data_IF_422381450631
#
_entry.id   IF_422381450631
#
_cell.length_a   1.000
_cell.length_b   1.000
_cell.length_c   1.000
_cell.angle_alpha   90.00
_cell.angle_beta   90.00
_cell.angle_gamma   90.00
#
_symmetry.space_group_name_H-M   'P 1'
#
loop_
_entity.id
_entity.type
_entity.pdbx_description
1 polymer ?
#
# COMPACT_ATOMS: atom_id res chain seq x y z
N UNK A 1 -14.27 -1.51 3.78
CA UNK A 1 -14.94 -2.92 3.44
C UNK A 1 -13.77 -3.81 4.11
N UNK A 2 -12.60 -3.96 3.92
CA UNK A 2 -11.76 -4.98 5.02
C UNK A 2 -11.78 -4.47 6.55
N UNK A 3 -11.41 -3.18 7.19
CA UNK A 3 -11.43 -3.45 8.36
C UNK A 3 -12.74 -3.26 9.09
N UNK A 4 -14.14 -3.15 8.29
CA UNK A 4 -15.31 -3.43 8.94
C UNK A 4 -15.54 -4.88 9.41
N UNK A 5 -15.19 -5.75 7.72
CA UNK A 5 -15.18 -7.25 7.58
C UNK A 5 -14.03 -7.67 8.87
N UNK A 6 -13.09 -7.26 9.40
CA UNK A 6 -12.37 -7.41 10.04
C UNK A 6 -12.73 -7.44 12.24
N UNK A 7 -13.54 -6.51 12.09
CA UNK A 7 -13.79 -5.35 13.16
C UNK A 7 -12.95 -4.55 13.87
N UNK A 8 -11.82 -3.65 12.71
CA UNK A 8 -11.05 -2.69 13.59
C UNK A 8 -10.71 -1.75 12.89
N UNK A 9 -10.64 -0.91 13.59
CA UNK A 9 -10.23 0.78 12.33
C UNK A 9 -9.85 0.70 11.91
N UNK A 10 -9.73 2.28 10.69
CA UNK A 10 -8.84 2.15 9.56
C UNK A 10 -8.63 3.53 10.22
N UNK A 11 -7.17 3.68 9.41
CA UNK A 11 -6.58 5.05 9.47
C UNK A 11 -6.13 5.07 7.95
N UNK A 12 -6.36 6.31 7.65
CA UNK A 12 -5.94 6.75 6.39
C UNK A 12 -4.98 7.31 5.85
N UNK A 13 -4.18 7.13 4.92
CA UNK A 13 -2.82 7.80 5.08
C UNK A 13 -3.09 8.80 3.58
N UNK A 14 -2.89 9.96 3.71
CA UNK A 14 -2.95 10.78 2.89
C UNK A 14 -2.04 11.63 1.82
N UNK A 15 -2.25 12.09 0.77
CA UNK A 15 -1.20 13.10 0.08
C UNK A 15 -0.91 14.10 0.45
N UNK A 16 -2.03 14.76 1.02
CA UNK A 16 -1.73 16.04 1.75
C UNK A 16 -2.56 16.40 3.34
N UNK A 17 -1.72 16.68 4.13
CA UNK A 17 -1.98 16.75 5.39
C UNK A 17 -3.21 17.76 5.58
N UNK A 18 -4.16 17.33 6.48
CA UNK A 18 -5.71 18.16 6.92
C UNK A 18 -5.21 18.82 8.33
N UNK A 19 -5.50 20.20 8.20
CA UNK A 19 -5.08 21.41 9.70
C UNK A 19 -5.76 20.88 10.58
N UNK A 20 -7.31 20.08 11.03
CA UNK A 20 -7.61 18.91 11.72
C UNK A 20 -7.05 18.17 12.27
N UNK A 21 -5.70 17.57 11.44
CA UNK A 21 -4.98 16.25 12.15
C UNK A 21 -3.71 16.42 12.75
N UNK A 22 -3.83 17.95 13.35
CA UNK A 22 -2.61 18.07 14.35
C UNK A 22 -1.69 17.96 14.09
N UNK A 23 -0.55 17.52 14.84
CA UNK A 23 0.91 16.98 14.34
C UNK A 23 0.69 15.70 13.91
N UNK A 24 1.15 15.80 12.25
CA UNK A 24 1.58 14.72 11.55
C UNK A 24 3.25 14.22 11.10
N UNK A 25 3.41 13.08 10.46
CA UNK A 25 4.31 12.57 10.04
C UNK A 25 3.86 12.84 8.45
N UNK A 26 5.36 13.46 7.85
CA UNK A 26 5.08 13.37 6.54
C UNK A 26 6.32 12.68 5.73
N UNK A 27 5.91 11.64 4.94
CA UNK A 27 7.21 11.47 4.23
C UNK A 27 7.31 11.34 2.60
N UNK A 28 8.20 11.63 2.02
CA UNK A 28 8.41 11.29 0.42
C UNK A 28 8.87 9.95 -0.36
N UNK A 29 8.38 9.84 -1.60
CA UNK A 29 8.56 8.43 -1.66
C UNK A 29 8.54 8.99 -3.31
N UNK A 30 9.55 7.13 -4.08
CA UNK A 30 9.37 7.57 -5.81
C UNK A 30 8.17 6.94 -6.12
N UNK A 31 7.05 6.93 -6.77
CA UNK A 31 6.29 6.03 -7.01
C UNK A 31 6.68 5.15 -8.15
N UNK A 32 5.85 4.28 -8.79
CA UNK A 32 6.06 3.49 -10.06
C UNK A 32 6.25 4.33 -11.21
N UNK A 33 5.66 5.62 -11.53
CA UNK A 33 5.62 6.34 -12.09
C UNK A 33 6.81 7.39 -12.12
N UNK A 34 7.82 7.34 -11.34
CA UNK A 34 9.31 7.77 -11.30
C UNK A 34 9.18 9.71 -10.73
N UNK A 35 7.51 9.78 -10.26
CA UNK A 35 7.09 11.15 -9.33
C UNK A 35 7.19 10.98 -8.40
N UNK A 36 7.61 12.16 -7.58
CA UNK A 36 7.91 11.86 -6.54
C UNK A 36 6.60 12.35 -5.63
N UNK A 37 6.01 11.65 -5.15
CA UNK A 37 4.73 11.64 -3.92
C UNK A 37 5.06 11.80 -2.50
N UNK A 38 4.19 12.93 -2.10
CA UNK A 38 3.91 13.07 -0.49
C UNK A 38 2.84 11.89 0.28
N UNK A 39 3.28 11.37 1.50
CA UNK A 39 2.14 10.72 2.19
C UNK A 39 2.31 11.24 3.61
N UNK A 40 1.10 11.63 4.08
CA UNK A 40 1.31 12.21 5.48
C UNK A 40 0.17 11.35 6.29
N UNK A 41 0.14 11.22 7.67
CA UNK A 41 -0.56 10.47 8.44
C UNK A 41 -0.30 11.30 10.31
N UNK A 42 -1.46 11.37 10.45
CA UNK A 42 -1.30 12.18 12.18
C UNK A 42 -1.18 11.05 13.19
N UNK A 43 -0.32 11.52 13.81
CA UNK A 43 0.56 10.89 14.72
C UNK A 43 0.21 10.26 15.81
N UNK A 44 -1.25 10.89 16.11
CA UNK A 44 -2.64 9.96 16.77
C UNK A 44 -2.89 9.24 16.29
N UNK A 45 -3.03 8.93 14.45
CA UNK A 45 -3.77 7.73 14.35
C UNK A 45 -3.15 6.70 14.73
N UNK A 46 -1.91 5.86 14.97
CA UNK A 46 -1.89 4.96 15.22
C UNK A 46 -1.03 4.37 16.50
N UNK A 47 -1.48 3.77 17.19
CA UNK A 47 -1.21 3.64 18.58
C UNK A 47 0.19 2.86 18.85
N UNK A 48 1.19 3.34 19.60
CA UNK A 48 2.89 2.59 19.42
C UNK A 48 2.63 0.93 19.75
N UNK A 49 3.16 -0.39 19.08
CA UNK A 49 2.92 -1.05 19.46
C UNK A 49 1.96 -2.21 18.58
N UNK A 50 1.18 -0.94 17.83
CA UNK A 50 0.13 -1.75 16.68
C UNK A 50 0.32 -2.39 15.41
N UNK A 51 -0.17 -3.39 15.49
CA UNK A 51 -0.05 -4.23 14.26
C UNK A 51 -0.97 -3.88 13.24
N UNK A 52 -0.37 -3.75 12.12
CA UNK A 52 -1.21 -3.00 11.10
C UNK A 52 -1.50 -3.50 9.91
N UNK A 53 -2.57 -3.85 9.05
CA UNK A 53 -2.71 -4.34 7.75
C UNK A 53 -2.88 -3.31 6.54
N UNK A 54 -1.30 -3.18 6.02
CA UNK A 54 -1.50 -2.36 4.91
C UNK A 54 -2.50 -2.98 3.81
N UNK A 55 -3.28 -2.04 3.15
CA UNK A 55 -4.46 -2.54 2.21
C UNK A 55 -4.37 -1.31 1.18
N UNK A 56 -4.27 -1.48 -0.21
CA UNK A 56 -4.14 -0.67 -1.07
C UNK A 56 -5.12 -1.05 -2.63
N UNK A 57 -5.76 -0.91 -3.32
CA UNK A 57 -5.98 -1.11 -5.12
C UNK A 57 -4.92 -1.58 -5.53
N UNK A 58 -4.22 -0.67 -6.30
CA UNK A 58 -3.28 -1.44 -7.50
C UNK A 58 -1.89 -0.91 -7.08
N UNK A 59 -1.07 -2.09 -6.94
CA UNK A 59 0.48 -2.28 -7.00
C UNK A 59 1.32 -2.22 -7.91
N UNK A 60 2.19 -1.53 -8.59
CA UNK A 60 3.00 -1.74 -9.63
C UNK A 60 4.24 -2.23 -9.00
N UNK A 61 5.05 -1.70 -8.40
CA UNK A 61 6.78 -1.85 -8.04
C UNK A 61 6.40 -1.88 -6.28
N UNK A 62 5.95 -1.48 -5.54
CA UNK A 62 5.58 -1.50 -4.00
C UNK A 62 5.81 -0.58 -3.80
N UNK A 63 6.12 1.00 -3.77
CA UNK A 63 6.82 2.42 -3.56
C UNK A 63 6.09 2.36 -2.41
N UNK A 64 4.47 2.62 -3.19
CA UNK A 64 3.34 3.22 -2.27
C UNK A 64 3.07 2.82 -0.67
N UNK A 65 3.17 0.90 -1.16
CA UNK A 65 3.02 0.01 -0.15
C UNK A 65 4.32 0.16 0.73
N UNK A 66 5.45 0.17 0.26
CA UNK A 66 7.03 0.40 0.98
C UNK A 66 6.99 1.50 1.77
N UNK A 67 6.42 3.11 1.15
CA UNK A 67 6.26 3.77 2.36
C UNK A 67 5.40 3.86 3.17
N UNK A 68 3.89 3.42 3.33
CA UNK A 68 3.48 3.05 4.08
C UNK A 68 3.37 2.08 5.61
N UNK A 69 4.40 0.98 4.77
CA UNK A 69 5.16 0.28 6.22
C UNK A 69 6.31 1.41 6.38
N UNK A 70 7.22 1.60 6.45
CA UNK A 70 7.82 2.55 6.80
C UNK A 70 7.58 3.51 7.63
N UNK A 71 5.93 4.60 7.33
CA UNK A 71 5.00 5.46 8.15
C UNK A 71 4.82 4.60 9.28
N UNK A 72 4.38 3.31 9.23
CA UNK A 72 4.30 2.30 10.61
C UNK A 72 5.32 2.28 11.33
N UNK A 73 6.51 2.13 10.83
CA UNK A 73 7.62 1.74 11.60
C UNK A 73 7.98 2.73 12.33
N UNK A 74 8.04 3.91 11.69
CA UNK A 74 8.73 5.49 12.20
C UNK A 74 6.91 5.75 13.64
N UNK A 75 6.23 5.63 13.10
CA UNK A 75 4.75 5.70 14.16
C UNK A 75 4.88 4.05 15.73
N UNK A 76 6.24 3.54 15.43
CA UNK A 76 6.09 2.19 16.22
C UNK A 76 5.26 1.67 16.28
N UNK A 77 4.64 1.02 14.64
CA UNK A 77 3.75 -0.14 14.95
C UNK A 77 4.58 -1.03 13.86
N UNK A 78 4.29 -1.97 13.89
CA UNK A 78 4.38 -3.41 12.93
C UNK A 78 3.19 -3.61 12.44
N UNK A 79 3.89 -4.28 10.77
CA UNK A 79 3.26 -4.47 9.75
C UNK A 79 2.89 -6.37 9.30
N UNK A 80 2.03 -6.35 9.94
CA UNK A 80 1.49 -7.94 9.40
C UNK A 80 1.81 -8.34 8.53
N UNK A 81 1.23 -7.75 7.36
CA UNK A 81 1.43 -7.98 6.04
C UNK A 81 0.79 -6.56 4.97
N UNK A 82 0.96 -6.89 3.80
CA UNK A 82 0.30 -5.96 2.77
C UNK A 82 -0.62 -6.81 1.64
N UNK A 83 -2.59 -5.94 1.74
CA UNK A 83 -2.74 -6.96 0.60
C UNK A 83 -3.27 -6.02 0.01
N UNK A 84 -3.23 -6.40 -1.36
CA UNK A 84 -3.85 -5.34 -2.63
C UNK A 84 -4.81 -5.79 -3.54
N UNK A 85 -5.74 -4.90 -4.10
CA UNK A 85 -6.57 -5.89 -5.55
C UNK A 85 -5.58 -6.40 -6.36
N UNK A 86 -5.06 -5.32 -6.93
CA UNK A 86 -4.34 -5.76 -8.25
C UNK A 86 -2.18 -5.73 -7.80
N UNK A 87 -1.81 -6.65 -8.35
CA UNK A 87 -0.57 -6.40 -8.37
C UNK A 87 -0.24 -6.38 -10.01
N UNK A 88 0.68 -5.40 -10.63
CA UNK A 88 1.35 -6.20 -11.81
C UNK A 88 2.42 -7.18 -11.61
N UNK A 89 2.37 -7.86 -12.73
CA UNK A 89 3.50 -8.71 -13.12
C UNK A 89 4.95 -8.34 -13.05
N UNK A 90 4.96 -7.17 -13.54
CA UNK A 90 6.04 -6.47 -13.87
C UNK A 90 6.84 -5.36 -12.95
N UNK A 91 7.38 -4.83 -12.57
CA UNK A 91 8.76 -5.83 -12.07
C UNK A 91 8.52 -6.73 -11.27
N UNK A 92 8.99 -8.34 -11.09
CA UNK A 92 8.48 -9.43 -10.97
C UNK A 92 8.89 -8.87 -8.88
N UNK A 93 9.62 -8.40 -8.65
CA UNK A 93 10.63 -8.21 -7.58
C UNK A 93 9.76 -6.78 -7.05
N UNK A 94 8.83 -6.40 -5.80
CA UNK A 94 8.17 -5.52 -5.50
C UNK A 94 9.44 -4.96 -4.40
N UNK A 95 9.19 -3.63 -4.29
CA UNK A 95 9.74 -2.82 -2.79
C UNK A 95 9.36 -3.32 -1.46
N UNK A 96 8.03 -4.28 -1.14
CA UNK A 96 7.83 -4.85 -0.30
C UNK A 96 7.80 -6.08 -0.23
N UNK A 97 8.13 -6.99 0.77
CA UNK A 97 7.88 -8.47 1.25
C UNK A 97 6.59 -8.57 1.83
N UNK A 98 6.18 -10.00 2.03
CA UNK A 98 5.10 -10.40 2.64
C UNK A 98 4.12 -9.56 2.12
N UNK A 99 3.56 -9.67 0.70
CA UNK A 99 2.03 -9.84 0.28
C UNK A 99 1.17 -10.50 -0.13
N UNK A 100 -0.02 -10.04 -0.29
CA UNK A 100 -1.10 -10.69 -1.15
C UNK A 100 -2.08 -10.22 -1.95
N UNK A 101 -2.07 -10.32 -3.33
CA UNK A 101 -2.91 -9.84 -3.96
C UNK A 101 -4.09 -10.62 -5.00
N UNK A 102 -5.24 -10.11 -5.29
CA UNK A 102 -6.26 -11.14 -6.04
C UNK A 102 -5.61 -11.30 -7.10
N UNK A 103 -5.20 -10.45 -7.70
CA UNK A 103 -5.49 -10.26 -9.33
C UNK A 103 -3.90 -9.93 -9.33
N UNK A 104 -3.39 -10.25 -10.65
CA UNK A 104 -2.14 -10.29 -11.57
C UNK A 104 -2.33 -9.27 -12.81
N UNK A 105 -1.90 -8.38 -12.92
CA UNK A 105 -2.12 -7.49 -14.04
C UNK A 105 -0.66 -8.09 -14.81
N UNK A 106 -1.39 -8.65 -16.23
CA UNK A 106 0.66 -9.44 -16.90
C UNK A 106 0.74 -8.63 -18.12
N UNK A 107 -0.41 -8.02 -18.44
CA UNK A 107 -0.04 -6.91 -20.17
C UNK A 107 -1.43 -6.03 -20.48
N UNK A 108 -0.82 -5.25 -20.92
CA UNK A 108 -1.81 -3.61 -21.55
C UNK A 108 -1.39 -3.62 -22.73
N UNK A 109 -2.22 -3.65 -23.94
CA UNK A 109 -1.99 -3.55 -25.02
C UNK A 109 -2.76 -2.11 -25.19
N UNK A 110 -1.99 -0.91 -25.45
CA UNK A 110 -2.89 0.06 -25.66
C UNK A 110 -3.34 0.25 -27.24
N UNK A 111 -2.93 -0.34 -28.06
CA UNK A 111 -3.07 -0.35 -29.62
C UNK A 111 -4.28 -1.42 -29.81
N UNK A 112 -4.35 -2.69 -29.52
CA UNK A 112 -5.05 -3.46 -29.56
C UNK A 112 -6.31 -3.03 -28.79
N UNK A 113 -6.33 -2.45 -27.59
CA UNK A 113 -7.23 -2.21 -26.53
C UNK A 113 -7.78 -3.51 -25.61
N UNK A 114 -6.53 -3.99 -25.35
CA UNK A 114 -6.88 -5.11 -24.78
C UNK A 114 -5.98 -5.23 -22.84
N UNK A 115 -6.48 -6.11 -22.10
CA UNK A 115 -5.73 -5.86 -21.08
C UNK A 115 -5.85 -7.17 -20.61
N UNK A 116 -4.83 -7.88 -20.09
CA UNK A 116 -5.03 -8.92 -19.42
C UNK A 116 -4.59 -9.47 -18.31
N UNK A 117 -5.75 -9.79 -17.19
CA UNK A 117 -5.78 -9.96 -15.84
C UNK A 117 -5.95 -10.96 -15.52
N UNK A 118 -5.02 -11.94 -15.07
CA UNK A 118 -5.40 -13.49 -14.04
C UNK A 118 -5.66 -13.10 -12.69
N UNK A 119 -6.08 -14.47 -11.78
CA UNK A 119 -6.30 -14.56 -10.47
C UNK A 119 -4.90 -14.50 -10.38
N UNK A 120 -4.49 -13.68 -9.30
CA UNK A 120 -3.23 -13.83 -8.51
C UNK A 120 -2.87 -15.31 -7.49
N UNK A 121 -1.86 -16.40 -7.41
CA UNK A 121 -1.51 -16.86 -6.15
C UNK A 121 -1.87 -16.23 -4.85
N UNK A 122 -2.99 -17.17 -3.70
CA UNK A 122 -3.51 -16.20 -2.61
C UNK A 122 -2.04 -16.69 -1.86
N UNK A 123 -1.25 -17.49 -1.98
CA UNK A 123 -0.16 -17.85 -0.90
C UNK A 123 0.97 -16.00 -1.28
N UNK A 124 1.31 -16.16 0.14
CA UNK A 124 1.88 -14.51 0.93
C UNK A 124 3.18 -14.94 -0.48
N UNK A 125 3.24 -13.12 -0.60
CA UNK A 125 4.52 -13.47 -2.04
C UNK A 125 5.58 -12.90 -1.20
N UNK A 126 6.74 -13.10 -0.96
CA UNK A 126 8.11 -12.79 -0.31
C UNK A 126 9.04 -11.56 -1.32
#
# INVERSE_FOLDING_TARGET
MVARALGLPMVVARREGRVTEGPSVTLHYISGSRRIHTMTVGLRALRRGARVLVVDDFMKAGATARAMVDVAGEMGASVAGVGVFVSTAEPARKQVQRYVSLLTLEQVDEVARTVRVIPADRQTKE
#
